data_IF_980134859086
#
_entry.id   IF_980134859086
#
_cell.length_a   1.000
_cell.length_b   1.000
_cell.length_c   1.000
_cell.angle_alpha   90.00
_cell.angle_beta   90.00
_cell.angle_gamma   90.00
#
_symmetry.space_group_name_H-M   'P 1'
#
loop_
_entity.id
_entity.type
_entity.pdbx_description
1 polymer ?
#
# COMPACT_ATOMS: atom_id res chain seq x y z
N UNK A 1 -9.61 -6.66 18.46
CA UNK A 1 -9.87 -7.04 16.73
C UNK A 1 -8.40 -6.48 15.91
N UNK A 2 -7.54 -7.24 15.39
CA UNK A 2 -6.60 -6.32 14.59
C UNK A 2 -6.77 -6.62 13.46
N UNK A 3 -6.28 -5.98 12.10
CA UNK A 3 -6.57 -5.89 10.93
C UNK A 3 -5.24 -6.94 10.30
N UNK A 4 -4.65 -7.59 9.50
CA UNK A 4 -3.79 -7.82 8.31
C UNK A 4 -3.15 -6.46 8.20
N UNK A 5 -1.95 -6.88 7.55
CA UNK A 5 -1.56 -5.86 6.19
C UNK A 5 -1.84 -6.11 5.23
N UNK A 6 -1.88 -5.30 3.92
CA UNK A 6 -2.15 -5.55 2.64
C UNK A 6 -1.00 -6.54 1.90
N UNK A 7 -1.24 -7.30 1.33
CA UNK A 7 -0.64 -8.52 0.06
C UNK A 7 -0.40 -7.56 -0.88
N UNK A 8 1.20 -8.04 -1.29
CA UNK A 8 1.63 -7.20 -2.33
C UNK A 8 0.46 -7.39 -3.73
N UNK A 9 -0.07 -8.36 -4.00
CA UNK A 9 -1.26 -8.00 -4.78
C UNK A 9 -2.23 -7.69 -4.72
N UNK A 10 -3.07 -6.84 -3.45
CA UNK A 10 -4.05 -5.90 -2.94
C UNK A 10 -3.59 -4.73 -2.90
N UNK A 11 -2.27 -4.45 -3.85
CA UNK A 11 -1.76 -3.06 -3.67
C UNK A 11 -1.42 -2.71 -5.03
N UNK A 12 -2.32 -1.62 -5.45
CA UNK A 12 -1.84 -1.07 -6.72
C UNK A 12 -1.22 -0.12 -6.76
N UNK A 13 0.03 0.36 -7.66
CA UNK A 13 0.91 0.88 -8.31
C UNK A 13 0.00 2.26 -9.26
N UNK A 14 0.46 3.46 -8.91
CA UNK A 14 -0.37 4.29 -9.84
C UNK A 14 0.45 5.46 -10.09
N UNK A 15 0.91 6.01 -10.98
CA UNK A 15 1.57 7.03 -11.52
C UNK A 15 0.83 8.25 -11.41
N UNK A 16 1.72 9.04 -10.44
CA UNK A 16 1.42 10.47 -9.72
C UNK A 16 1.41 11.47 -10.59
N UNK A 17 3.06 11.17 -11.00
CA UNK A 17 3.56 12.97 -11.45
C UNK A 17 4.74 11.63 -12.95
N UNK A 18 4.39 12.88 -14.21
CA UNK A 18 5.63 12.33 -15.41
C UNK A 18 6.08 13.24 -15.38
N UNK A 19 7.47 13.44 -16.03
CA UNK A 19 8.38 14.11 -15.99
C UNK A 19 9.31 13.61 -17.12
N UNK A 20 9.82 14.58 -17.88
CA UNK A 20 11.03 13.63 -18.34
C UNK A 20 12.75 13.16 -18.09
N UNK A 21 12.35 13.09 -16.58
CA UNK A 21 13.86 12.72 -15.68
C UNK A 21 12.80 11.04 -15.17
N UNK A 22 11.52 11.12 -15.53
CA UNK A 22 11.10 9.82 -14.68
C UNK A 22 9.59 10.14 -13.99
N UNK A 23 9.15 9.46 -12.66
CA UNK A 23 7.80 9.49 -12.92
C UNK A 23 8.04 9.05 -11.46
N UNK A 24 6.70 9.17 -10.40
CA UNK A 24 6.15 8.99 -9.44
C UNK A 24 5.40 8.13 -9.23
N UNK A 25 4.85 7.36 -8.16
CA UNK A 25 4.21 6.49 -8.25
C UNK A 25 3.39 6.63 -6.71
N UNK A 26 2.67 6.32 -6.68
CA UNK A 26 1.37 6.14 -5.16
C UNK A 26 0.87 4.46 -5.20
N UNK A 27 0.58 4.09 -3.92
CA UNK A 27 0.28 2.71 -3.59
C UNK A 27 -0.85 3.02 -2.95
N UNK A 28 -1.94 2.28 -3.75
CA UNK A 28 -3.57 2.94 -3.76
C UNK A 28 -3.92 0.69 -3.00
N UNK A 29 -5.30 0.44 -2.68
CA UNK A 29 -5.61 -0.46 -2.74
C UNK A 29 -7.28 -0.02 -3.24
N UNK A 30 -7.92 -1.31 -4.19
CA UNK A 30 -9.77 -0.92 -4.42
C UNK A 30 -10.57 -1.15 -3.26
N UNK A 31 -11.64 -0.96 -3.39
CA UNK A 31 -12.68 -1.33 -2.48
C UNK A 31 -12.85 -2.91 -1.97
N UNK A 32 -12.28 -3.73 -3.03
CA UNK A 32 -12.74 -5.40 -3.06
C UNK A 32 -11.80 -5.41 -1.97
N UNK A 33 -10.50 -4.98 -2.02
CA UNK A 33 -9.36 -5.32 -1.01
C UNK A 33 -9.95 -5.66 0.40
N UNK A 34 -10.74 -4.30 0.66
CA UNK A 34 -11.10 -3.44 1.87
C UNK A 34 -12.10 -4.71 2.42
N UNK A 35 -13.17 -5.26 1.44
CA UNK A 35 -14.40 -6.11 1.43
C UNK A 35 -13.68 -7.41 1.75
N UNK A 36 -13.21 -8.31 1.13
CA UNK A 36 -11.87 -9.30 1.30
C UNK A 36 -11.45 -9.76 2.95
N UNK A 37 -10.48 -8.26 3.38
CA UNK A 37 -10.01 -8.18 4.80
C UNK A 37 -11.16 -7.89 5.75
N UNK A 38 -12.25 -7.45 5.41
CA UNK A 38 -13.09 -7.53 6.47
C UNK A 38 -13.96 -8.81 6.99
N UNK A 39 -14.44 -9.49 5.40
CA UNK A 39 -14.51 -11.06 5.40
C UNK A 39 -13.81 -11.76 6.03
N UNK A 40 -12.63 -11.84 5.59
CA UNK A 40 -10.97 -13.16 6.01
C UNK A 40 -11.16 -12.71 7.65
N UNK A 41 -11.16 -11.53 8.14
CA UNK A 41 -11.22 -11.31 9.42
C UNK A 41 -12.03 -11.22 10.89
N UNK A 42 -13.12 -10.71 10.05
CA UNK A 42 -14.48 -11.26 11.04
C UNK A 42 -15.66 -11.56 10.63
N UNK A 43 -15.17 -12.25 9.59
CA UNK A 43 -16.48 -13.31 8.74
C UNK A 43 -17.15 -12.07 7.64
N UNK A 44 -18.51 -12.60 6.74
CA UNK A 44 -19.30 -11.63 5.99
C UNK A 44 -21.03 -11.32 6.79
N UNK A 45 -20.66 -12.13 7.89
CA UNK A 45 -21.72 -11.68 8.71
C UNK A 45 -22.05 -11.04 9.85
N UNK A 46 -20.56 -10.48 9.79
CA UNK A 46 -19.74 -10.04 11.29
C UNK A 46 -19.88 -7.84 11.08
N UNK A 47 -20.33 -7.56 9.51
CA UNK A 47 -19.95 -6.48 9.39
C UNK A 47 -20.72 -6.03 7.99
N UNK A 48 -21.07 -4.82 8.20
CA UNK A 48 -22.15 -4.37 7.27
C UNK A 48 -21.70 -2.69 7.06
N UNK A 49 -22.23 -2.37 5.67
CA UNK A 49 -21.84 -0.72 5.15
C UNK A 49 -23.21 -0.04 4.86
N UNK A 50 -23.19 1.01 5.13
CA UNK A 50 -24.23 1.69 4.62
C UNK A 50 -23.87 3.23 4.27
N UNK A 51 -24.09 3.33 3.11
CA UNK A 51 -24.17 5.08 2.62
C UNK A 51 -24.86 6.36 3.06
N UNK A 52 -24.57 7.17 2.93
CA UNK A 52 -25.04 8.42 3.43
C UNK A 52 -24.89 9.60 2.54
N UNK A 53 -25.66 11.03 2.43
CA UNK A 53 -25.50 11.99 2.11
C UNK A 53 -25.06 11.57 0.13
N UNK A 54 -25.96 11.34 -0.24
CA UNK A 54 -25.76 10.65 -1.69
C UNK A 54 -24.42 9.77 -2.06
N UNK A 55 -24.10 9.15 -1.51
CA UNK A 55 -22.49 8.63 -1.38
C UNK A 55 -21.56 9.10 -0.88
N UNK A 56 -21.74 10.49 -0.50
CA UNK A 56 -20.39 10.97 0.01
C UNK A 56 -20.23 10.42 0.73
N UNK A 57 -21.01 9.84 1.86
CA UNK A 57 -20.22 9.15 3.32
C UNK A 57 -20.64 7.98 3.65
N UNK A 58 -19.33 6.70 4.18
CA UNK A 58 -19.72 5.87 3.96
C UNK A 58 -19.75 5.38 5.72
N UNK A 59 -20.71 4.22 6.09
CA UNK A 59 -20.48 3.83 7.79
C UNK A 59 -19.71 2.80 7.69
N UNK A 60 -18.64 2.02 8.49
CA UNK A 60 -18.80 0.66 7.83
C UNK A 60 -18.76 0.24 9.67
N UNK A 61 -19.43 -0.50 9.77
CA UNK A 61 -19.87 -1.15 11.30
C UNK A 61 -19.35 -2.85 11.18
N UNK A 62 -19.28 -3.41 12.49
CA UNK A 62 -18.74 -4.38 13.08
C UNK A 62 -19.47 -4.78 13.93
N UNK A 63 -19.96 -5.85 14.24
CA UNK A 63 -20.23 -6.59 15.36
C UNK A 63 -19.32 -6.97 16.33
N UNK A 64 -19.23 -6.25 17.50
CA UNK A 64 -18.74 -6.51 18.83
C UNK A 64 -19.16 -7.55 19.81
N UNK A 65 -19.04 -8.86 19.72
CA UNK A 65 -19.37 -9.91 20.25
C UNK A 65 -19.80 -9.39 22.17
N UNK A 66 -18.43 -8.76 22.50
CA UNK A 66 -18.37 -8.31 23.68
C UNK A 66 -19.20 -7.45 24.73
N UNK A 67 -19.78 -6.14 23.69
CA UNK A 67 -20.52 -5.15 24.04
C UNK A 67 -21.96 -5.65 23.76
N UNK A 68 -22.49 -6.53 22.69
CA UNK A 68 -23.57 -7.13 22.18
C UNK A 68 -24.13 -5.82 21.47
N UNK A 69 -23.13 -5.07 20.36
CA UNK A 69 -23.56 -4.15 19.96
C UNK A 69 -22.82 -4.21 18.63
N UNK A 70 -23.35 -3.02 17.74
CA UNK A 70 -22.87 -2.55 16.61
C UNK A 70 -21.75 -1.54 16.86
N UNK A 71 -20.88 -1.39 16.42
CA UNK A 71 -19.77 -0.42 16.33
C UNK A 71 -19.41 0.53 15.19
N UNK A 72 -19.54 1.93 14.88
CA UNK A 72 -19.53 2.49 13.50
C UNK A 72 -18.85 3.06 13.55
N UNK A 73 -18.12 3.49 12.67
CA UNK A 73 -16.87 4.36 11.82
C UNK A 73 -17.56 5.05 10.76
N UNK A 74 -17.10 5.84 10.60
CA UNK A 74 -17.81 6.80 9.28
C UNK A 74 -16.57 7.98 8.79
N UNK A 75 -16.95 7.89 7.17
CA UNK A 75 -15.97 8.90 6.39
C UNK A 75 -16.44 9.15 5.43
N UNK A 76 -15.86 10.21 4.66
CA UNK A 76 -16.68 11.12 3.54
C UNK A 76 -15.52 10.72 2.30
N UNK A 77 -15.74 10.04 1.37
CA UNK A 77 -15.13 10.43 -0.31
C UNK A 77 -15.31 11.16 -0.71
N UNK A 78 -14.26 11.52 -1.55
CA UNK A 78 -14.03 12.45 -2.78
C UNK A 78 -14.52 11.84 -4.07
N UNK A 79 -15.57 13.33 -4.97
CA UNK A 79 -15.42 12.48 -6.15
C UNK A 79 -14.68 12.34 -7.26
N UNK A 80 -14.43 10.88 -7.94
CA UNK A 80 -13.93 10.92 -9.04
C UNK A 80 -14.14 11.83 -10.28
N UNK A 81 -13.35 12.29 -11.21
CA UNK A 81 -13.30 12.58 -12.74
C UNK A 81 -14.31 11.98 -13.63
N UNK A 82 -14.19 11.00 -13.46
CA UNK A 82 -14.96 9.71 -14.74
C UNK A 82 -15.86 9.16 -14.44
N UNK A 83 -16.11 8.79 -12.94
CA UNK A 83 -17.05 8.13 -12.53
C UNK A 83 -17.65 8.37 -11.34
N UNK A 84 -18.28 9.59 -11.08
CA UNK A 84 -18.55 10.77 -9.57
C UNK A 84 -19.11 9.77 -8.87
N UNK A 85 -20.18 9.37 -8.85
CA UNK A 85 -21.41 9.03 -7.70
C UNK A 85 -20.41 7.14 -7.57
N UNK A 86 -20.07 6.90 -8.28
CA UNK A 86 -19.36 5.28 -8.04
C UNK A 86 -17.86 5.66 -7.44
N UNK A 87 -17.05 6.49 -8.19
CA UNK A 87 -15.84 6.97 -7.51
C UNK A 87 -16.09 7.27 -5.83
N UNK A 88 -16.84 8.03 -5.91
CA UNK A 88 -17.24 8.95 -4.40
C UNK A 88 -17.66 7.72 -3.31
N UNK A 89 -18.42 6.84 -3.83
CA UNK A 89 -19.40 5.52 -2.92
C UNK A 89 -17.87 4.55 -2.57
N UNK A 90 -17.10 4.27 -3.72
CA UNK A 90 -15.83 3.75 -3.56
C UNK A 90 -14.66 4.31 -3.00
N UNK A 91 -14.57 5.57 -2.71
CA UNK A 91 -13.58 6.65 -1.86
C UNK A 91 -13.98 6.53 -0.31
N UNK A 92 -15.34 6.94 -0.12
CA UNK A 92 -16.27 6.98 1.03
C UNK A 92 -16.04 5.49 1.82
N UNK A 93 -15.93 4.55 1.45
CA UNK A 93 -15.88 3.30 1.58
C UNK A 93 -14.35 3.06 2.41
N UNK A 94 -14.01 2.99 1.45
CA UNK A 94 -11.99 2.94 1.98
C UNK A 94 -11.62 3.56 3.21
N UNK A 95 -12.49 4.50 2.74
CA UNK A 95 -11.97 5.66 4.41
C UNK A 95 -12.34 5.46 5.21
N UNK A 96 -13.78 4.99 5.37
CA UNK A 96 -14.26 4.17 6.18
C UNK A 96 -13.65 2.98 6.68
N UNK A 97 -12.86 2.20 5.91
CA UNK A 97 -12.44 1.00 5.98
C UNK A 97 -10.79 1.48 7.02
N UNK A 98 -9.98 2.60 6.23
CA UNK A 98 -8.92 2.71 7.00
C UNK A 98 -9.18 3.48 8.91
N UNK A 99 -10.48 4.04 9.14
CA UNK A 99 -11.02 4.62 10.41
C UNK A 99 -10.73 3.04 11.29
N UNK A 100 -11.14 2.08 10.67
CA UNK A 100 -10.55 0.53 11.06
C UNK A 100 -9.32 -0.04 11.11
N UNK A 101 -8.55 0.76 10.22
CA UNK A 101 -6.94 0.40 10.36
C UNK A 101 -6.19 -0.34 9.02
N UNK A 102 -7.71 -0.55 8.31
CA UNK A 102 -7.39 -1.34 7.11
C UNK A 102 -6.49 -0.43 6.15
N UNK A 103 -4.98 -0.80 5.77
CA UNK A 103 -4.76 -0.20 4.24
C UNK A 103 -4.02 0.99 5.47
N UNK A 104 -3.88 0.99 6.48
CA UNK A 104 -3.06 2.22 6.98
C UNK A 104 -1.11 2.16 6.40
N UNK A 105 -0.99 1.68 6.87
CA UNK A 105 0.48 1.19 6.40
C UNK A 105 0.71 1.74 4.77
N UNK A 106 -0.15 2.17 4.29
CA UNK A 106 0.45 2.46 3.14
C UNK A 106 0.20 3.81 2.83
N UNK A 107 0.13 4.68 4.06
CA UNK A 107 0.85 6.26 3.96
C UNK A 107 1.82 5.84 5.13
N UNK A 108 2.59 4.50 4.97
CA UNK A 108 3.91 4.68 5.23
C UNK A 108 5.24 4.38 4.40
N UNK A 109 4.10 4.53 3.11
CA UNK A 109 5.59 4.21 1.95
C UNK A 109 6.06 5.30 1.82
N UNK A 110 7.49 5.04 1.51
CA UNK A 110 8.44 5.65 0.70
C UNK A 110 8.65 6.58 -0.18
N UNK A 111 8.70 7.63 -0.75
CA UNK A 111 8.52 8.31 -1.83
C UNK A 111 9.40 7.36 -3.04
N UNK A 112 8.43 7.08 -3.84
CA UNK A 112 8.48 5.90 -4.99
C UNK A 112 8.97 6.83 -5.98
N UNK A 113 10.33 6.90 -7.04
CA UNK A 113 10.48 7.59 -7.84
C UNK A 113 11.38 6.40 -9.18
N UNK A 114 10.74 6.54 -10.01
CA UNK A 114 11.45 5.91 -10.93
C UNK A 114 11.83 6.50 -12.33
N UNK A 115 13.14 6.46 -12.61
CA UNK A 115 14.00 7.01 -13.42
C UNK A 115 13.64 6.80 -14.61
N UNK A 116 13.60 7.91 -16.10
CA UNK A 116 13.29 7.92 -17.14
C UNK A 116 14.09 6.57 -18.00
N UNK A 117 15.51 6.01 -17.46
CA UNK A 117 15.68 4.92 -17.69
C UNK A 117 15.10 3.41 -17.97
N UNK A 118 13.82 3.28 -16.58
CA UNK A 118 12.84 2.39 -16.07
C UNK A 118 11.82 2.42 -16.62
N UNK A 119 11.59 3.62 -17.46
CA UNK A 119 10.03 3.99 -18.02
C UNK A 119 9.90 3.89 -19.48
N UNK A 120 8.93 3.67 -20.12
CA UNK A 120 8.82 4.00 -21.59
C UNK A 120 8.00 5.61 -21.04
N UNK A 121 8.30 6.81 -21.52
CA UNK A 121 8.55 7.80 -21.75
C UNK A 121 7.79 8.30 -22.55
N UNK A 122 6.68 9.40 -22.96
CA UNK A 122 6.13 9.43 -24.13
C UNK A 122 5.66 10.82 -24.35
N UNK A 123 6.71 11.85 -25.42
CA UNK A 123 6.24 13.03 -25.36
C UNK A 123 4.35 13.34 -26.33
N UNK A 124 3.47 14.25 -25.25
CA UNK A 124 2.57 14.28 -25.35
C UNK A 124 2.15 15.87 -24.99
N UNK A 125 1.73 16.57 -25.89
CA UNK A 125 0.88 18.31 -25.86
C UNK A 125 2.00 18.82 -24.88
N UNK A 126 3.41 19.14 -25.12
CA UNK A 126 4.36 19.62 -24.49
C UNK A 126 4.49 19.03 -22.49
N UNK A 127 4.40 18.10 -22.94
CA UNK A 127 4.42 17.08 -21.68
C UNK A 127 4.93 15.22 -21.83
N UNK A 128 5.21 14.97 -20.73
CA UNK A 128 5.20 13.22 -20.71
C UNK A 128 4.13 12.86 -20.60
N UNK A 129 4.08 11.35 -20.55
CA UNK A 129 2.87 10.29 -20.30
C UNK A 129 3.77 8.75 -20.35
N UNK A 130 3.44 8.30 -19.53
CA UNK A 130 3.74 6.62 -20.17
C UNK A 130 2.22 5.93 -19.53
N UNK A 131 2.11 5.06 -21.19
CA UNK A 131 1.22 3.80 -20.25
C UNK A 131 1.67 2.38 -19.69
N UNK A 132 3.16 2.55 -19.10
CA UNK A 132 3.50 1.35 -18.27
C UNK A 132 2.95 1.24 -17.35
N UNK A 133 2.62 -0.30 -16.79
CA UNK A 133 2.19 -0.43 -15.74
C UNK A 133 3.33 -1.12 -15.37
N UNK A 134 2.80 -1.04 -13.16
CA UNK A 134 4.13 -1.22 -12.40
C UNK A 134 2.86 -1.90 -11.69
N UNK A 135 3.52 -3.31 -10.95
CA UNK A 135 2.81 -4.09 -9.80
C UNK A 135 3.52 -3.62 -8.40
N UNK A 136 3.41 -3.93 -7.24
CA UNK A 136 4.07 -4.49 -6.57
C UNK A 136 4.56 -5.92 -6.24
N UNK A 137 6.19 -6.16 -6.43
CA UNK A 137 6.58 -7.44 -6.64
C UNK A 137 6.87 -7.81 -5.40
N UNK A 138 7.31 -7.24 -4.02
CA UNK A 138 7.56 -7.79 -2.89
C UNK A 138 7.35 -6.84 -2.03
N UNK A 139 6.82 -6.60 -0.59
CA UNK A 139 6.59 -5.80 0.46
C UNK A 139 6.60 -6.72 1.30
N UNK A 140 7.41 -5.55 2.41
CA UNK A 140 7.49 -6.52 4.37
C UNK A 140 7.40 -5.05 5.03
N UNK A 141 6.86 -5.85 6.37
CA UNK A 141 5.76 -4.68 7.12
C UNK A 141 6.78 -5.38 8.59
N UNK A 142 7.00 -4.25 9.06
CA UNK A 142 7.40 -3.94 10.69
C UNK A 142 6.23 -3.05 11.41
N UNK A 143 5.93 -3.07 12.68
CA UNK A 143 5.08 -2.21 13.18
C UNK A 143 4.07 -1.68 12.74
N UNK A 144 3.08 -2.39 11.67
CA UNK A 144 2.41 -1.85 10.85
C UNK A 144 3.09 -1.01 10.04
N UNK A 145 3.95 -0.56 9.46
CA UNK A 145 5.10 -0.07 8.55
C UNK A 145 5.47 -0.84 7.40
N UNK A 146 5.67 -0.35 6.30
CA UNK A 146 6.48 -0.30 5.16
C UNK A 146 7.81 -0.50 5.53
N UNK A 147 8.65 -1.45 5.56
CA UNK A 147 10.05 -1.45 5.84
C UNK A 147 10.91 -1.97 4.50
N UNK A 148 10.26 -2.56 4.17
CA UNK A 148 10.60 -3.42 2.36
C UNK A 148 9.42 -2.89 1.44
N UNK A 149 9.95 -2.29 0.21
CA UNK A 149 9.36 -2.87 -0.73
C UNK A 149 10.10 -2.94 -2.25
N UNK A 150 9.57 -3.99 -3.24
CA UNK A 150 10.10 -3.94 -4.41
C UNK A 150 8.89 -3.76 -5.60
N UNK A 151 8.77 -2.91 -7.01
CA UNK A 151 8.48 -2.25 -7.96
C UNK A 151 8.73 -2.67 -8.69
N UNK A 152 8.22 -3.51 -9.71
CA UNK A 152 8.43 -3.86 -10.99
C UNK A 152 7.89 -3.34 -11.72
N UNK A 153 8.22 -3.54 -13.15
CA UNK A 153 7.36 -2.46 -14.49
C UNK A 153 7.19 -3.69 -14.91
N UNK A 154 5.84 -4.32 -15.18
CA UNK A 154 5.78 -5.12 -15.95
C UNK A 154 5.61 -4.98 -17.53
N UNK A 155 5.90 -3.68 -18.16
CA UNK A 155 6.34 -3.67 -19.47
C UNK A 155 7.97 -3.48 -19.64
N UNK A 156 8.60 -3.54 -19.00
CA UNK A 156 10.32 -3.48 -19.27
C UNK A 156 10.18 -5.35 -18.58
N UNK A 157 9.55 -5.79 -17.72
CA UNK A 157 10.04 -7.46 -16.67
C UNK A 157 10.91 -6.78 -16.48
N UNK A 158 11.50 -6.30 -15.21
CA UNK A 158 12.17 -5.96 -14.54
C UNK A 158 11.71 -5.03 -13.14
N UNK A 159 12.66 -4.94 -12.14
CA UNK A 159 12.44 -4.68 -11.12
C UNK A 159 12.71 -3.12 -10.94
N UNK A 160 12.18 -1.98 -10.66
CA UNK A 160 12.84 -0.49 -10.65
C UNK A 160 12.60 0.05 -9.92
N UNK A 161 11.86 -0.16 -8.80
CA UNK A 161 12.62 0.45 -7.48
C UNK A 161 12.52 -0.51 -6.28
N UNK A 162 13.63 -0.19 -5.78
CA UNK A 162 13.87 -1.19 -4.32
C UNK A 162 13.84 -0.24 -3.31
N UNK A 163 12.87 -0.65 -2.49
CA UNK A 163 13.88 0.09 -0.72
C UNK A 163 13.84 -0.75 0.55
N UNK A 164 14.56 -0.76 1.60
CA UNK A 164 14.48 -1.61 2.61
C UNK A 164 15.27 -2.57 2.70
N UNK A 165 15.06 -3.80 3.55
CA UNK A 165 15.59 -4.78 3.41
C UNK A 165 14.37 -6.47 3.82
N UNK A 166 14.79 -6.93 2.77
CA UNK A 166 13.91 -8.37 2.74
C UNK A 166 14.64 -9.38 3.70
N UNK A 167 14.30 -10.45 4.41
CA UNK A 167 14.66 -10.91 5.30
C UNK A 167 15.39 -12.44 4.23
N UNK A 168 14.77 -12.58 3.17
CA UNK A 168 15.34 -13.41 2.58
C UNK A 168 16.75 -13.13 1.77
N UNK A 169 16.61 -11.88 1.72
CA UNK A 169 18.01 -11.05 0.86
C UNK A 169 19.44 -11.58 1.72
N UNK A 170 18.98 -11.45 3.37
CA UNK A 170 19.54 -11.64 4.50
C UNK A 170 20.16 -13.23 4.28
N UNK A 171 19.04 -13.75 4.24
CA UNK A 171 19.22 -15.56 4.42
C UNK A 171 20.12 -15.85 3.35
N UNK A 172 19.84 -15.61 1.93
CA UNK A 172 20.23 -15.36 0.69
C UNK A 172 22.01 -15.09 0.75
N UNK A 173 22.01 -14.19 1.56
CA UNK A 173 23.65 -13.75 1.74
C UNK A 173 24.39 -14.56 2.21
N UNK A 174 23.47 -15.15 3.69
CA UNK A 174 23.99 -16.20 4.64
C UNK A 174 24.59 -17.53 4.07
N UNK A 175 23.54 -17.78 3.24
CA UNK A 175 24.05 -19.32 2.74
C UNK A 175 25.65 -18.79 2.02
N UNK A 176 26.15 -17.58 1.88
CA UNK A 176 27.63 -17.77 0.87
C UNK A 176 28.07 -17.46 2.07
N UNK A 177 28.22 -16.31 3.00
CA UNK A 177 29.12 -15.61 4.24
C UNK A 177 29.16 -16.41 5.56
N UNK A 178 28.68 -17.43 5.90
CA UNK A 178 28.46 -18.05 7.15
C UNK A 178 28.07 -17.24 8.07
N UNK A 179 27.46 -17.73 9.70
CA UNK A 179 26.56 -17.34 10.41
C UNK A 179 27.08 -16.41 11.06
N UNK A 180 28.58 -16.18 11.40
CA UNK A 180 29.26 -15.14 12.17
C UNK A 180 29.07 -13.97 11.63
N UNK A 181 29.15 -14.19 9.99
CA UNK A 181 29.06 -12.51 9.40
C UNK A 181 27.80 -11.84 9.67
N UNK A 182 26.55 -12.93 9.68
CA UNK A 182 25.20 -12.64 9.73
C UNK A 182 24.61 -12.23 10.81
N UNK A 183 25.23 -12.37 11.79
CA UNK A 183 24.76 -11.71 13.16
C UNK A 183 25.59 -10.37 13.27
N UNK A 184 26.53 -9.93 12.44
CA UNK A 184 27.34 -8.71 12.37
C UNK A 184 26.38 -7.84 11.62
N UNK A 185 25.99 -8.25 10.62
CA UNK A 185 25.14 -7.97 9.00
C UNK A 185 24.56 -7.24 10.20
N UNK A 186 23.15 -8.30 10.54
CA UNK A 186 21.76 -8.03 11.02
C UNK A 186 22.01 -6.96 12.05
N UNK A 187 22.86 -6.69 13.47
CA UNK A 187 23.22 -5.79 14.12
C UNK A 187 23.82 -4.68 13.56
N UNK A 188 24.03 -4.57 11.96
CA UNK A 188 24.47 -3.11 11.45
C UNK A 188 23.77 -2.93 10.73
N UNK A 189 22.64 -3.65 10.46
CA UNK A 189 21.13 -3.31 9.78
C UNK A 189 20.49 -2.32 10.73
N UNK A 190 19.96 -3.36 11.98
CA UNK A 190 19.17 -2.62 13.28
C UNK A 190 20.24 -1.20 13.67
N UNK A 191 21.31 -1.19 13.38
CA UNK A 191 21.80 0.64 13.58
C UNK A 191 21.74 1.32 12.54
N UNK A 192 21.27 1.12 11.40
CA UNK A 192 20.85 1.84 10.43
C UNK A 192 19.33 2.50 10.64
N UNK A 193 18.79 0.88 10.47
CA UNK A 193 17.10 1.22 11.07
C UNK A 193 16.72 2.23 12.21
N UNK A 194 18.00 2.37 13.12
CA UNK A 194 17.59 2.99 14.60
C UNK A 194 18.08 4.55 14.33
N UNK A 195 19.30 4.13 13.36
CA UNK A 195 19.84 5.97 12.81
C UNK A 195 19.08 6.55 12.33
N UNK A 196 18.05 6.03 11.37
CA UNK A 196 17.34 6.84 10.46
C UNK A 196 15.82 7.02 11.59
N UNK A 197 15.68 6.43 12.68
CA UNK A 197 14.76 6.67 13.29
C UNK A 197 15.09 8.72 14.49
N UNK A 198 16.51 8.57 14.31
CA UNK A 198 16.83 9.81 14.97
C UNK A 198 16.63 11.08 13.94
N UNK A 199 16.11 10.78 12.48
CA UNK A 199 16.24 11.92 11.82
C UNK A 199 14.44 12.25 11.16
N UNK A 200 13.56 11.59 11.79
CA UNK A 200 12.14 11.79 11.85
C UNK A 200 11.82 12.46 13.19
#
# INVERSE_FOLDING_TARGET
MEFRPLRADEIECRVSTVSEKGVSLLLYKDARCDMNVLDESIGPLNWKREHTRDNANCIVSIWDESKSQWVSKEDTGTESYTEKEKGQASDSFKRACFNWGIGRELYTSPFIWINASDVNLIPKNNKYTTYDRFSVEEISYKDKKIVGLKIRNENKKKTVFAYGYFDEDIDNLSKKIGQAKINLLKKEVERIRMADKQFL
#
